data_IF_338500652821
#
_entry.id   IF_338500652821
#
_cell.length_a   1.000
_cell.length_b   1.000
_cell.length_c   1.000
_cell.angle_alpha   90.00
_cell.angle_beta   90.00
_cell.angle_gamma   90.00
#
_symmetry.space_group_name_H-M   'P 1'
#
loop_
_entity.id
_entity.type
_entity.pdbx_description
1 polymer ?
#
# COMPACT_ATOMS: atom_id res chain seq x y z
N UNK A 1 -14.70 11.92 -28.88
CA UNK A 1 -13.95 11.90 -28.05
C UNK A 1 -13.47 12.92 -27.04
N UNK A 2 -14.08 13.88 -26.69
CA UNK A 2 -14.18 14.59 -25.46
C UNK A 2 -15.05 14.70 -24.55
N UNK A 3 -15.71 13.44 -24.57
CA UNK A 3 -16.37 12.52 -23.08
C UNK A 3 -15.18 11.83 -22.73
N UNK A 4 -14.19 10.94 -23.48
CA UNK A 4 -13.32 10.29 -23.37
C UNK A 4 -12.33 11.60 -21.97
N UNK A 5 -11.60 12.12 -22.43
CA UNK A 5 -11.37 13.10 -21.70
C UNK A 5 -12.07 14.11 -20.56
N UNK A 6 -13.06 14.09 -20.95
CA UNK A 6 -13.58 14.49 -19.73
C UNK A 6 -14.29 13.59 -18.35
N UNK A 7 -14.13 12.49 -19.07
CA UNK A 7 -14.31 11.04 -18.25
C UNK A 7 -12.89 10.65 -17.30
N UNK A 8 -12.00 10.75 -17.80
CA UNK A 8 -10.67 10.44 -17.50
C UNK A 8 -10.19 11.91 -16.40
N UNK A 9 -10.34 12.78 -16.85
CA UNK A 9 -10.36 14.15 -15.85
C UNK A 9 -11.64 14.13 -14.39
N UNK A 10 -12.49 13.49 -15.19
CA UNK A 10 -13.25 13.21 -13.73
C UNK A 10 -13.01 12.26 -12.45
N UNK A 11 -12.16 11.11 -13.59
CA UNK A 11 -11.61 9.76 -12.54
C UNK A 11 -10.28 10.70 -11.82
N UNK A 12 -9.84 11.15 -12.34
CA UNK A 12 -8.69 11.89 -11.83
C UNK A 12 -9.36 12.92 -10.34
N UNK A 13 -9.68 13.75 -10.60
CA UNK A 13 -10.28 14.65 -10.14
C UNK A 13 -10.83 14.15 -8.68
N UNK A 14 -12.03 12.98 -9.27
CA UNK A 14 -12.40 11.98 -7.74
C UNK A 14 -11.65 11.42 -7.17
N UNK A 15 -10.31 11.13 -8.01
CA UNK A 15 -8.92 10.30 -6.82
C UNK A 15 -8.35 11.36 -6.15
N UNK A 16 -8.60 12.96 -6.81
CA UNK A 16 -7.53 13.92 -5.75
C UNK A 16 -8.42 14.38 -4.45
N UNK A 17 -9.76 14.42 -4.77
CA UNK A 17 -10.85 14.18 -4.10
C UNK A 17 -10.75 13.06 -2.83
N UNK A 18 -10.88 12.24 -3.45
CA UNK A 18 -10.38 10.97 -2.31
C UNK A 18 -9.26 10.98 -1.72
N UNK A 19 -8.09 11.75 -2.53
CA UNK A 19 -6.73 11.31 -1.49
C UNK A 19 -6.46 12.61 -0.44
N UNK A 20 -7.74 13.61 -0.96
CA UNK A 20 -7.33 15.17 -0.45
C UNK A 20 -8.46 14.21 1.09
N UNK A 21 -9.41 13.65 1.02
CA UNK A 21 -10.76 13.43 2.33
C UNK A 21 -9.78 12.14 2.94
N UNK A 22 -9.09 11.30 2.23
CA UNK A 22 -8.82 10.11 3.07
C UNK A 22 -7.14 9.61 3.26
N UNK A 23 -6.53 10.58 2.92
CA UNK A 23 -4.89 10.88 3.37
C UNK A 23 -4.81 10.89 4.50
N UNK A 24 -5.74 11.30 5.91
CA UNK A 24 -5.39 11.51 7.04
C UNK A 24 -6.09 10.53 7.61
N UNK A 25 -6.87 9.38 7.24
CA UNK A 25 -7.07 8.37 7.41
C UNK A 25 -6.43 7.23 7.62
N UNK A 26 -5.92 7.56 6.30
CA UNK A 26 -4.98 6.31 5.25
C UNK A 26 -3.63 6.37 6.06
N UNK A 27 -2.78 7.22 6.38
CA UNK A 27 -1.83 8.04 7.16
C UNK A 27 -1.87 7.04 8.87
N UNK A 28 -3.29 7.61 9.36
CA UNK A 28 -3.67 7.25 10.98
C UNK A 28 -3.84 5.50 10.68
N UNK A 29 -4.21 4.65 9.68
CA UNK A 29 -4.52 3.46 9.79
C UNK A 29 -3.31 2.74 9.42
N UNK A 30 -2.29 3.30 8.88
CA UNK A 30 -1.24 2.45 8.48
C UNK A 30 0.18 2.93 9.59
N UNK A 31 -0.39 4.30 10.75
CA UNK A 31 0.33 4.37 11.68
C UNK A 31 0.16 3.36 13.12
N UNK A 32 -1.51 2.83 13.14
CA UNK A 32 -1.90 1.72 13.72
C UNK A 32 -1.68 0.38 13.88
N UNK A 33 -1.48 -0.01 12.45
CA UNK A 33 -1.25 -0.96 12.22
C UNK A 33 0.17 -1.24 12.71
N UNK A 34 1.34 -0.16 12.32
CA UNK A 34 2.38 -0.34 12.65
C UNK A 34 2.10 -0.81 14.07
N UNK A 35 1.52 -0.18 15.34
CA UNK A 35 1.78 -0.04 16.12
C UNK A 35 1.00 -1.55 17.26
N UNK A 36 -0.43 -1.57 16.17
CA UNK A 36 -0.91 -2.98 16.64
C UNK A 36 -0.17 -4.20 16.40
N UNK A 37 0.64 -4.28 15.26
CA UNK A 37 1.53 -5.26 14.89
C UNK A 37 2.36 -5.56 16.18
N UNK A 38 3.32 -4.07 16.70
CA UNK A 38 4.43 -4.44 17.27
C UNK A 38 3.84 -4.67 18.48
N UNK A 39 2.78 -3.82 19.42
CA UNK A 39 1.93 -4.48 20.20
C UNK A 39 1.43 -6.08 20.48
N UNK A 40 1.00 -6.59 19.43
CA UNK A 40 0.67 -8.07 19.35
C UNK A 40 2.02 -9.03 19.57
N UNK A 41 2.82 -8.85 18.85
CA UNK A 41 4.53 -9.23 18.56
C UNK A 41 4.68 -8.96 20.34
N UNK A 42 4.33 -7.77 20.97
CA UNK A 42 5.00 -7.36 22.28
C UNK A 42 4.13 -8.50 23.28
N UNK A 43 3.01 -8.79 22.87
CA UNK A 43 2.68 -9.17 24.21
C UNK A 43 2.14 -10.56 24.16
N UNK A 44 2.97 -11.12 22.98
CA UNK A 44 3.50 -12.99 22.71
C UNK A 44 4.34 -13.25 23.47
N UNK A 45 5.76 -12.19 23.51
CA UNK A 45 6.85 -12.51 23.83
C UNK A 45 7.06 -12.50 25.15
N UNK A 46 5.34 -11.13 26.23
CA UNK A 46 5.36 -10.72 27.61
C UNK A 46 4.93 -12.28 27.96
N UNK A 47 3.57 -12.47 27.41
CA UNK A 47 3.03 -13.87 28.31
C UNK A 47 4.04 -15.05 28.01
N UNK A 48 4.72 -15.34 26.91
CA UNK A 48 5.22 -16.38 27.03
C UNK A 48 6.94 -16.35 28.15
N UNK A 49 6.88 -15.09 28.90
CA UNK A 49 7.97 -15.04 29.66
C UNK A 49 7.22 -14.96 31.36
N UNK A 50 6.11 -14.97 31.51
CA UNK A 50 5.66 -15.09 32.60
C UNK A 50 4.51 -15.65 33.08
N UNK A 51 3.71 -16.59 32.09
CA UNK A 51 2.37 -17.54 32.53
C UNK A 51 2.73 -18.52 32.18
N UNK A 52 2.16 -19.63 32.80
CA UNK A 52 1.72 -21.15 32.66
C UNK A 52 1.46 -21.73 31.17
N UNK A 53 1.82 -22.57 30.96
CA UNK A 53 2.10 -23.51 29.76
C UNK A 53 0.55 -23.05 28.91
N UNK A 54 -0.78 -23.64 29.61
CA UNK A 54 -1.82 -23.71 28.73
C UNK A 54 -2.48 -21.95 28.55
N UNK A 55 -2.32 -21.58 29.32
CA UNK A 55 -2.79 -20.14 29.21
C UNK A 55 -2.41 -19.07 28.03
N UNK A 56 -0.83 -19.86 27.90
CA UNK A 56 0.26 -19.58 26.96
C UNK A 56 -0.02 -19.92 25.21
N UNK A 57 -0.52 -21.06 25.51
CA UNK A 57 -1.04 -21.10 24.17
C UNK A 57 -2.15 -20.54 23.30
N UNK A 58 -2.94 -20.38 24.59
CA UNK A 58 -4.66 -19.78 23.67
C UNK A 58 -4.38 -18.14 23.43
N UNK A 59 -3.81 -17.34 23.98
CA UNK A 59 -3.57 -16.20 24.09
C UNK A 59 -2.65 -15.86 22.71
N UNK A 60 -1.45 -16.58 22.49
CA UNK A 60 -0.27 -16.81 21.40
C UNK A 60 -1.33 -16.76 20.18
N UNK A 61 -2.48 -17.59 20.28
CA UNK A 61 -3.43 -18.23 19.39
C UNK A 61 -3.94 -17.00 18.99
N UNK A 62 -4.55 -16.21 19.68
CA UNK A 62 -5.42 -15.06 19.83
C UNK A 62 -4.53 -13.80 19.02
N UNK A 63 -3.57 -13.68 19.89
CA UNK A 63 -2.84 -12.67 19.49
C UNK A 63 -1.92 -12.57 17.72
N UNK A 64 -1.54 -14.33 17.36
CA UNK A 64 -1.14 -14.26 16.45
C UNK A 64 -2.10 -13.99 15.48
N UNK A 65 -3.53 -15.02 15.78
CA UNK A 65 -4.80 -14.56 14.22
C UNK A 65 -4.82 -13.28 14.65
N UNK A 66 -4.82 -12.33 15.61
CA UNK A 66 -5.00 -10.75 15.52
C UNK A 66 -4.21 -9.87 14.55
N UNK A 67 -3.20 -10.33 14.92
CA UNK A 67 -1.82 -9.76 14.52
C UNK A 67 -2.22 -10.27 12.74
N UNK A 68 -2.35 -11.49 11.83
CA UNK A 68 -2.32 -11.58 11.03
C UNK A 68 -3.79 -10.89 10.37
N UNK A 69 -5.30 -10.50 11.03
CA UNK A 69 -6.23 -10.20 10.27
C UNK A 69 -5.67 -8.47 10.08
N UNK A 70 -4.76 -8.07 10.85
CA UNK A 70 -4.14 -6.47 10.58
C UNK A 70 -3.35 -6.31 9.77
N UNK A 71 -2.69 -7.59 9.61
CA UNK A 71 -1.23 -7.62 8.43
C UNK A 71 -2.68 -7.65 7.02
N UNK A 72 -3.14 -8.47 6.83
CA UNK A 72 -4.25 -8.69 6.02
C UNK A 72 -5.01 -7.38 5.46
N UNK A 73 -5.46 -6.72 6.31
CA UNK A 73 -6.02 -5.63 6.15
C UNK A 73 -4.86 -4.28 5.08
N UNK A 74 -4.23 -4.54 5.88
CA UNK A 74 -3.17 -3.69 4.96
C UNK A 74 -2.56 -4.32 3.73
N UNK A 75 -2.50 -5.36 3.52
CA UNK A 75 -2.08 -5.95 2.37
C UNK A 75 -3.43 -5.72 1.18
N UNK A 76 -4.69 -5.76 1.39
CA UNK A 76 -5.80 -5.31 0.78
C UNK A 76 -5.93 -3.92 0.44
N UNK A 77 -5.51 -2.86 1.30
CA UNK A 77 -5.37 -2.01 0.92
C UNK A 77 -3.82 -1.44 -0.02
N UNK A 78 -2.85 -2.31 0.06
CA UNK A 78 -1.61 -2.37 -0.92
C UNK A 78 -2.51 -2.72 -1.74
N UNK A 79 -2.98 -4.31 -2.21
CA UNK A 79 -3.42 -4.20 -3.53
C UNK A 79 -4.71 -3.47 -4.54
N UNK A 80 -5.56 -2.64 -3.79
CA UNK A 80 -6.33 -1.63 -4.27
C UNK A 80 -5.47 -0.36 -4.44
N UNK A 81 -4.48 -0.11 -3.84
CA UNK A 81 -3.29 1.11 -4.02
C UNK A 81 -2.69 0.86 -5.66
N UNK A 82 -2.51 -0.43 -5.38
CA UNK A 82 -1.55 -1.46 -6.71
C UNK A 82 -2.44 -1.25 -8.12
N UNK A 83 -3.60 -1.94 -7.79
CA UNK A 83 -4.21 -1.71 -8.87
C UNK A 83 -4.83 -0.73 -9.26
N UNK A 84 -4.89 0.32 -8.86
CA UNK A 84 -5.16 1.93 -9.20
C UNK A 84 -3.89 2.22 -10.10
N UNK A 85 -2.77 2.11 -9.29
CA UNK A 85 -1.72 2.91 -10.19
C UNK A 85 -1.65 1.79 -11.29
N UNK A 86 -1.50 0.55 -11.47
CA UNK A 86 -1.38 -0.40 -12.75
C UNK A 86 -2.37 0.38 -13.60
N UNK A 87 -4.23 0.27 -13.39
CA UNK A 87 -4.80 0.99 -13.99
C UNK A 87 -4.71 2.23 -15.01
N UNK A 88 -3.81 2.87 -14.31
CA UNK A 88 -3.53 4.16 -14.60
C UNK A 88 -2.75 4.14 -16.01
N UNK A 89 -1.31 3.34 -15.51
CA UNK A 89 -0.34 2.85 -15.63
C UNK A 89 -0.98 2.40 -17.47
N UNK A 90 -2.01 1.61 -17.41
CA UNK A 90 -2.59 0.90 -18.72
C UNK A 90 -3.40 1.72 -19.34
N UNK A 91 -3.84 3.04 -18.96
CA UNK A 91 -4.61 3.94 -19.69
C UNK A 91 -3.39 4.54 -20.48
N UNK A 92 -2.33 5.14 -19.82
CA UNK A 92 -1.20 5.59 -20.61
C UNK A 92 -0.72 4.74 -21.71
N UNK A 93 -0.67 3.38 -21.58
CA UNK A 93 -0.19 2.66 -22.30
C UNK A 93 -1.29 2.33 -23.79
N UNK A 94 -2.44 2.25 -23.40
CA UNK A 94 -3.36 2.30 -24.44
C UNK A 94 -3.29 3.57 -24.94
N UNK A 95 -3.24 4.35 -24.89
CA UNK A 95 -3.29 5.85 -24.94
C UNK A 95 -2.06 6.06 -26.28
N UNK A 96 -0.86 5.59 -25.96
CA UNK A 96 0.30 5.42 -26.55
C UNK A 96 -0.18 4.51 -27.76
N UNK A 97 -0.76 3.14 -27.79
CA UNK A 97 -0.67 2.13 -28.44
C UNK A 97 -1.95 2.77 -29.69
N UNK A 98 -2.53 3.02 -29.22
CA UNK A 98 -4.05 4.05 -30.49
C UNK A 98 -2.94 5.02 -31.56
N UNK A 99 -2.21 5.84 -30.40
CA UNK A 99 -1.75 6.86 -30.97
C UNK A 99 -0.76 6.15 -32.18
N UNK A 100 0.05 5.49 -31.93
CA UNK A 100 0.84 4.73 -33.00
C UNK A 100 -0.13 3.75 -33.90
N UNK A 101 -1.32 3.45 -34.00
CA UNK A 101 -2.62 2.30 -34.87
C UNK A 101 -3.14 3.09 -35.50
N UNK A 102 -2.97 4.32 -35.73
CA UNK A 102 -3.79 5.77 -36.65
C UNK A 102 -4.05 5.23 -38.32
N UNK A 103 -5.14 4.59 -38.57
CA UNK A 103 -5.38 3.89 -39.59
C UNK A 103 -4.93 5.15 -40.60
N UNK A 104 -3.89 4.93 -41.44
CA UNK A 104 -3.36 5.57 -43.38
C UNK A 104 -4.99 5.83 -43.88
N UNK A 105 -5.96 5.03 -44.15
CA UNK A 105 -7.44 5.69 -44.78
C UNK A 105 -8.11 6.57 -44.04
N UNK A 106 -7.55 7.10 -42.71
CA UNK A 106 -8.23 8.12 -42.31
C UNK A 106 -7.79 9.97 -42.92
N UNK A 107 -8.95 9.85 -42.93
CA UNK A 107 -8.96 11.99 -44.05
C UNK A 107 -8.05 12.55 -42.64
N UNK A 108 -7.66 13.39 -43.74
CA UNK A 108 -6.29 14.35 -42.84
C UNK A 108 -6.30 15.23 -42.02
N UNK A 109 -7.90 15.98 -41.95
CA UNK A 109 -7.86 16.43 -41.05
C UNK A 109 -8.88 15.90 -39.53
N UNK A 110 -9.17 14.84 -39.49
CA UNK A 110 -9.55 13.89 -38.79
C UNK A 110 -8.20 12.76 -37.88
N UNK A 111 -7.56 12.51 -38.52
CA UNK A 111 -5.85 11.96 -38.18
C UNK A 111 -5.30 13.07 -37.21
N UNK A 112 -5.41 14.22 -37.87
CA UNK A 112 -4.91 15.61 -36.89
C UNK A 112 -5.44 15.76 -36.01
N UNK A 113 -6.52 15.47 -35.23
CA UNK A 113 -7.58 15.68 -34.71
C UNK A 113 -7.80 15.02 -33.91
N UNK A 114 -7.84 13.54 -34.27
CA UNK A 114 -7.73 12.36 -33.26
C UNK A 114 -5.79 11.98 -32.19
N UNK A 115 -4.93 12.75 -33.43
CA UNK A 115 -3.54 12.53 -32.66
C UNK A 115 -3.57 13.82 -31.19
N UNK A 116 -3.99 15.03 -31.91
CA UNK A 116 -4.26 15.91 -30.70
C UNK A 116 -4.48 16.01 -29.88
N UNK A 117 -5.95 15.25 -29.88
CA UNK A 117 -6.60 14.72 -28.35
C UNK A 117 -5.88 13.78 -27.60
N UNK A 118 -5.41 12.39 -28.54
CA UNK A 118 -4.71 11.46 -27.78
C UNK A 118 -3.50 12.14 -27.23
N UNK A 119 -2.76 12.79 -27.65
CA UNK A 119 -1.32 13.14 -27.21
C UNK A 119 -1.85 14.51 -25.60
N UNK A 120 -3.01 15.36 -25.76
CA UNK A 120 -3.26 15.69 -24.53
C UNK A 120 -3.84 15.26 -23.58
N UNK A 121 -4.97 13.57 -23.95
CA UNK A 121 -5.01 12.75 -23.05
C UNK A 121 -3.67 12.49 -22.05
N UNK A 122 -2.85 11.52 -23.21
CA UNK A 122 -1.58 11.43 -23.03
C UNK A 122 -0.25 11.86 -22.25
N UNK A 123 -0.73 13.51 -22.50
CA UNK A 123 0.06 14.41 -21.19
C UNK A 123 -0.08 14.66 -20.11
N UNK A 124 -2.30 14.23 -19.79
CA UNK A 124 -2.72 14.56 -18.63
C UNK A 124 -2.52 13.04 -18.18
N UNK A 125 -2.37 12.31 -18.46
CA UNK A 125 -2.27 10.79 -17.80
C UNK A 125 -1.08 10.79 -17.23
N UNK A 126 -0.06 11.15 -17.94
CA UNK A 126 1.61 11.42 -17.48
C UNK A 126 1.64 11.81 -16.34
N UNK A 127 0.80 13.15 -16.40
CA UNK A 127 1.03 14.55 -15.29
C UNK A 127 -0.01 13.98 -14.18
N UNK A 128 -1.02 13.75 -14.27
CA UNK A 128 -1.67 12.96 -13.02
C UNK A 128 -1.41 10.89 -12.84
N UNK A 129 -0.58 11.08 -12.26
CA UNK A 129 -0.33 9.73 -11.94
C UNK A 129 -1.30 9.62 -10.82
N UNK A 130 -2.38 8.44 -11.27
CA UNK A 130 -3.07 7.75 -10.50
C UNK A 130 -2.56 6.81 -9.56
N UNK A 131 -2.69 7.72 -7.89
CA UNK A 131 -1.70 6.84 -6.97
C UNK A 131 -2.33 7.00 -6.03
N UNK A 132 -2.41 5.97 -5.02
CA UNK A 132 -3.06 6.12 -3.59
C UNK A 132 -1.93 6.80 -2.76
N UNK A 133 -2.03 8.08 -2.15
CA UNK A 133 -1.51 8.59 -1.23
C UNK A 133 -1.78 8.91 0.47
N UNK A 134 -1.06 8.66 1.15
CA UNK A 134 -1.09 8.84 2.60
C UNK A 134 -0.53 9.92 2.95
N UNK A 135 -0.79 11.54 3.05
CA UNK A 135 -0.20 12.50 2.76
C UNK A 135 0.89 13.02 2.37
N UNK A 136 1.24 12.21 1.26
CA UNK A 136 2.23 12.57 0.69
C UNK A 136 3.87 11.71 1.55
N UNK A 137 3.74 11.62 2.18
CA UNK A 137 4.57 10.82 3.40
C UNK A 137 4.98 9.41 2.64
N UNK A 138 3.59 8.64 2.03
CA UNK A 138 3.82 7.00 1.63
C UNK A 138 2.72 6.89 0.26
N UNK A 139 3.03 6.05 -0.54
CA UNK A 139 2.58 5.41 -1.15
C UNK A 139 1.51 3.97 -1.01
N UNK A 140 0.43 3.62 -1.01
CA UNK A 140 -0.29 2.49 -0.60
C UNK A 140 -0.10 1.96 -1.28
N UNK A 141 1.13 0.85 -1.40
CA UNK A 141 1.46 -0.40 -2.31
C UNK A 141 2.29 -0.96 -1.79
N UNK A 142 1.66 -2.19 -2.31
CA UNK A 142 3.36 -3.59 -1.39
C UNK A 142 3.97 -3.26 -0.97
N UNK A 143 5.32 -1.60 -1.34
CA UNK A 143 6.33 -1.44 -0.77
C UNK A 143 6.56 -1.00 0.46
N UNK A 144 5.33 -0.75 0.84
CA UNK A 144 5.02 -0.02 2.02
C UNK A 144 4.38 -1.44 3.13
N UNK A 145 3.92 -2.08 2.57
CA UNK A 145 3.44 -3.59 2.98
C UNK A 145 4.89 -4.36 3.55
N UNK A 146 5.70 -4.25 2.85
CA UNK A 146 7.11 -5.00 2.50
C UNK A 146 7.87 -4.27 3.43
N UNK A 147 8.21 -2.76 3.82
CA UNK A 147 8.57 -1.93 5.01
C UNK A 147 8.15 -1.95 6.46
N UNK A 148 6.86 -2.48 6.39
CA UNK A 148 6.13 -2.73 7.39
C UNK A 148 6.82 -4.15 8.09
N UNK A 149 6.65 -4.87 7.11
CA UNK A 149 7.35 -6.28 7.31
C UNK A 149 8.18 -6.29 8.13
N UNK A 150 9.21 -5.54 7.56
CA UNK A 150 10.49 -6.05 7.55
C UNK A 150 11.31 -5.16 8.95
N UNK A 151 10.36 -3.95 9.11
CA UNK A 151 10.69 -3.25 10.51
C UNK A 151 10.35 -4.00 11.64
N UNK A 152 9.10 -4.74 11.58
CA UNK A 152 8.42 -5.65 12.38
C UNK A 152 9.82 -6.61 12.80
N UNK A 153 9.85 -7.41 11.92
CA UNK A 153 10.43 -8.42 12.09
C UNK A 153 12.03 -8.01 12.52
N UNK A 154 12.73 -6.96 12.28
CA UNK A 154 13.67 -6.49 13.29
C UNK A 154 13.55 -6.24 14.62
N UNK A 155 12.58 -5.42 14.74
CA UNK A 155 12.42 -5.17 16.15
C UNK A 155 12.27 -6.62 17.20
N UNK A 156 11.52 -7.83 16.41
CA UNK A 156 11.17 -8.56 16.83
C UNK A 156 12.41 -9.52 17.15
N UNK A 157 13.01 -9.68 16.06
CA UNK A 157 14.98 -9.88 16.62
C UNK A 157 15.62 -9.29 17.41
N UNK A 158 15.85 -8.16 17.73
CA UNK A 158 16.29 -7.75 18.76
C UNK A 158 15.36 -7.79 19.91
N UNK A 159 14.27 -7.28 20.06
CA UNK A 159 13.73 -7.86 21.49
C UNK A 159 13.53 -9.50 22.07
N UNK A 160 13.77 -10.83 20.82
CA UNK A 160 14.11 -11.85 20.96
C UNK A 160 15.83 -11.73 21.69
N UNK A 161 16.60 -11.33 20.84
CA UNK A 161 18.16 -11.46 21.30
C UNK A 161 18.78 -10.79 22.99
N UNK A 162 17.95 -9.67 23.33
CA UNK A 162 17.85 -8.87 24.38
C UNK A 162 17.29 -9.45 25.72
N UNK A 163 16.11 -10.54 25.11
CA UNK A 163 15.36 -11.25 26.20
C UNK A 163 16.33 -12.94 26.60
N UNK A 164 17.35 -13.20 25.66
CA UNK A 164 17.95 -14.12 25.53
C UNK A 164 19.37 -14.17 26.56
N UNK A 165 19.06 -12.68 26.04
CA UNK A 165 20.90 -12.39 26.69
C UNK A 165 20.82 -11.92 28.33
N UNK A 166 19.63 -11.80 28.79
CA UNK A 166 19.18 -11.44 29.92
C UNK A 166 18.76 -12.55 30.53
N UNK A 167 18.47 -13.88 30.19
CA UNK A 167 18.52 -15.01 30.68
C UNK A 167 19.65 -15.61 30.89
N UNK A 168 20.44 -15.74 29.76
CA UNK A 168 21.75 -16.12 29.71
C UNK A 168 23.02 -15.68 30.99
N UNK A 169 22.35 -13.94 31.49
CA UNK A 169 23.29 -13.75 32.46
C UNK A 169 22.46 -13.87 33.48
N UNK A 170 21.40 -14.16 34.01
CA UNK A 170 20.95 -14.44 34.99
C UNK A 170 21.43 -16.41 35.55
N UNK A 171 21.53 -17.00 34.71
CA UNK A 171 22.12 -18.39 34.89
C UNK A 171 23.62 -18.33 35.13
N UNK A 172 24.24 -17.41 35.31
CA UNK A 172 25.98 -16.93 35.14
C UNK A 172 26.00 -16.69 37.00
N UNK A 173 25.08 -16.37 37.72
CA UNK A 173 25.19 -15.90 38.83
C UNK A 173 24.89 -16.82 40.36
N UNK A 174 24.29 -17.90 39.54
CA UNK A 174 24.61 -18.94 41.03
C UNK A 174 25.60 -19.87 40.58
#
# INVERSE_FOLDING_TARGET
>A
MRFITKHHNNICNLLDDFNNAFTPLMAFVLLALNVLILWDFGMIILLRTKLSTEVIHTHVYIFGVAGLIVFGQGAIAAWAGEQLAEEGTRTTKICYQLLNSLPSNMSSQTKIHVEKQLRLLLEQSKSHKVRVHAGGFFQVNFGILGSIASTVTTYFIVTVQFLLKTNNNTCKQD
#
